data_IF_551255619717
#
_entry.id   IF_551255619717
#
_cell.length_a   1.000
_cell.length_b   1.000
_cell.length_c   1.000
_cell.angle_alpha   90.00
_cell.angle_beta   90.00
_cell.angle_gamma   90.00
#
_symmetry.space_group_name_H-M   'P 1'
#
loop_
_entity.id
_entity.type
_entity.pdbx_description
1 polymer ?
#
# COMPACT_ATOMS: atom_id res chain seq x y z
N UNK A 1 -3.19 15.16 8.59
CA UNK A 1 -3.39 14.13 9.48
C UNK A 1 -3.36 14.58 10.72
N UNK A 2 -3.81 13.83 11.59
CA UNK A 2 -4.03 14.47 12.71
C UNK A 2 -2.67 14.93 13.24
N UNK A 3 -1.36 14.05 13.21
CA UNK A 3 -0.56 14.58 13.29
C UNK A 3 0.21 15.73 12.80
N UNK A 4 0.23 16.08 11.60
CA UNK A 4 0.20 17.46 10.92
C UNK A 4 -0.43 18.62 12.08
N UNK A 5 -1.82 18.36 12.04
CA UNK A 5 -2.87 19.09 12.73
C UNK A 5 -1.78 19.57 14.36
N UNK A 6 -1.24 18.20 15.01
CA UNK A 6 -0.39 18.25 16.16
C UNK A 6 0.55 19.87 16.04
N UNK A 7 1.21 19.04 14.98
CA UNK A 7 2.70 19.78 14.69
C UNK A 7 2.41 21.32 14.67
N UNK A 8 1.35 21.68 14.03
CA UNK A 8 1.51 23.22 13.40
C UNK A 8 0.82 23.88 14.66
N UNK A 9 -0.43 23.15 15.64
CA UNK A 9 -0.45 23.41 17.26
C UNK A 9 0.68 23.51 17.87
N UNK A 10 1.51 23.12 18.29
CA UNK A 10 2.77 23.30 18.66
C UNK A 10 3.37 24.45 18.42
N UNK A 11 3.38 24.79 17.17
CA UNK A 11 4.49 25.61 16.57
C UNK A 11 3.48 27.05 16.82
N UNK A 12 2.05 27.18 16.76
CA UNK A 12 0.98 28.26 16.99
C UNK A 12 0.22 27.64 17.02
N UNK A 13 -0.45 27.79 18.75
CA UNK A 13 -1.78 26.67 19.15
C UNK A 13 -2.89 28.35 19.38
N UNK A 14 -2.70 29.13 18.62
CA UNK A 14 -3.92 29.99 18.87
C UNK A 14 -4.41 30.05 16.74
N UNK A 15 -3.90 29.02 16.10
CA UNK A 15 -4.64 28.81 14.93
C UNK A 15 -5.78 28.30 14.87
N UNK A 16 -7.02 28.50 14.37
CA UNK A 16 -7.86 26.78 13.98
C UNK A 16 -7.28 25.89 12.83
N UNK A 17 -7.21 24.64 13.67
CA UNK A 17 -6.64 23.98 12.36
C UNK A 17 -7.89 22.34 12.49
N UNK A 18 -8.30 22.32 11.22
CA UNK A 18 -9.08 21.24 10.95
C UNK A 18 -7.96 20.46 9.84
N UNK A 19 -8.37 18.76 10.32
CA UNK A 19 -7.61 17.75 10.08
C UNK A 19 -8.81 17.17 8.73
N UNK A 20 -8.47 17.23 7.43
CA UNK A 20 -9.37 16.36 6.79
C UNK A 20 -8.35 15.53 5.57
N UNK A 21 -9.21 14.31 5.72
CA UNK A 21 -8.34 13.26 4.67
C UNK A 21 -8.42 13.38 3.30
N UNK A 22 -7.21 13.59 2.26
CA UNK A 22 -7.51 13.81 0.99
C UNK A 22 -8.55 12.40 0.55
N UNK A 23 -9.26 13.26 -0.67
CA UNK A 23 -10.15 12.15 -0.96
C UNK A 23 -9.93 11.34 -1.89
N UNK A 24 -10.16 10.18 -2.52
CA UNK A 24 -9.98 8.99 -2.98
C UNK A 24 -9.87 9.86 -4.44
N UNK A 25 -8.84 9.32 -5.20
CA UNK A 25 -8.91 9.30 -6.52
C UNK A 25 -9.57 8.72 -7.49
N UNK A 26 -10.31 9.82 -8.51
CA UNK A 26 -11.48 9.23 -9.17
C UNK A 26 -10.87 9.60 -10.38
N UNK A 27 -9.95 9.72 -11.01
CA UNK A 27 -9.37 9.99 -12.62
C UNK A 27 -8.83 9.02 -12.94
N UNK A 28 -8.56 7.90 -12.23
CA UNK A 28 -8.01 6.24 -12.42
C UNK A 28 -9.15 6.07 -13.34
N UNK A 29 -8.71 4.91 -14.58
CA UNK A 29 -9.58 4.14 -14.83
C UNK A 29 -10.22 2.80 -13.95
N UNK A 30 -11.11 2.21 -14.21
CA UNK A 30 -11.96 1.15 -13.45
C UNK A 30 -10.95 -0.45 -13.08
N UNK A 31 -11.07 -0.84 -12.46
CA UNK A 31 -10.33 -1.69 -12.05
C UNK A 31 -9.88 -2.56 -13.70
N UNK A 32 -9.03 -3.20 -13.92
CA UNK A 32 -9.04 -3.87 -15.11
C UNK A 32 -9.44 -5.32 -14.62
N UNK A 33 -9.85 -6.33 -15.84
CA UNK A 33 -10.00 -7.54 -15.27
C UNK A 33 -8.73 -8.46 -14.61
N UNK A 34 -8.95 -9.27 -14.13
CA UNK A 34 -7.64 -9.89 -13.66
C UNK A 34 -7.20 -10.80 -14.58
N UNK A 35 -7.57 -11.17 -15.37
CA UNK A 35 -7.27 -12.06 -16.24
C UNK A 35 -6.23 -11.52 -17.58
N UNK A 36 -6.85 -9.69 -17.84
CA UNK A 36 -6.13 -9.06 -18.65
C UNK A 36 -5.20 -8.54 -18.02
N UNK A 37 -5.00 -8.36 -17.07
CA UNK A 37 -4.12 -7.53 -15.79
C UNK A 37 -3.16 -8.77 -15.80
N UNK A 38 -3.06 -9.87 -15.59
CA UNK A 38 -2.21 -10.79 -15.53
C UNK A 38 -1.32 -10.96 -17.18
N UNK A 39 -2.08 -11.24 -18.00
CA UNK A 39 -1.75 -10.91 -19.50
C UNK A 39 -1.01 -9.74 -20.11
N UNK A 40 -1.33 -8.73 -19.72
CA UNK A 40 -0.76 -7.35 -19.55
C UNK A 40 0.75 -7.08 -18.70
N UNK A 41 0.84 -7.75 -17.68
CA UNK A 41 1.93 -8.17 -17.13
C UNK A 41 2.42 -8.69 -17.25
N UNK A 42 2.77 -9.93 -17.64
CA UNK A 42 2.81 -11.26 -17.90
C UNK A 42 3.30 -11.92 -16.89
N UNK A 43 2.08 -12.00 -16.02
CA UNK A 43 1.76 -12.68 -14.60
C UNK A 43 1.54 -14.05 -14.91
N UNK A 44 1.68 -14.92 -14.39
CA UNK A 44 0.43 -16.15 -13.82
C UNK A 44 -0.49 -15.99 -12.84
N UNK A 45 -1.55 -16.51 -12.89
CA UNK A 45 -2.23 -16.54 -11.28
C UNK A 45 -1.76 -16.69 -10.29
N UNK A 46 -1.83 -16.12 -8.88
CA UNK A 46 -1.13 -16.08 -7.83
C UNK A 46 -1.63 -15.29 -6.98
N UNK A 47 -0.71 -15.56 -5.86
CA UNK A 47 -0.78 -14.43 -4.47
C UNK A 47 0.15 -13.26 -4.66
N UNK A 48 0.19 -11.94 -4.93
CA UNK A 48 1.07 -11.03 -5.20
C UNK A 48 0.11 -9.89 -4.04
N UNK A 49 1.93 -9.59 -3.31
CA UNK A 49 1.45 -8.37 -2.18
C UNK A 49 2.31 -7.20 -3.34
N UNK A 50 1.51 -6.01 -3.32
CA UNK A 50 1.82 -4.71 -4.55
C UNK A 50 2.84 -3.90 -3.32
N UNK A 51 4.20 -3.56 -3.82
CA UNK A 51 4.68 -2.16 -3.67
C UNK A 51 4.61 -0.93 -4.67
N UNK A 52 4.31 0.10 -4.54
CA UNK A 52 3.31 0.70 -5.59
C UNK A 52 4.44 2.12 -5.55
N UNK A 53 4.52 2.45 -6.86
CA UNK A 53 5.09 4.48 -6.59
C UNK A 53 6.78 4.59 -6.89
N UNK A 54 6.56 5.45 -6.98
CA UNK A 54 8.36 6.41 -6.73
C UNK A 54 9.16 5.07 -5.30
N UNK A 55 9.98 5.07 -5.87
CA UNK A 55 11.14 4.37 -4.86
C UNK A 55 11.68 4.78 -4.16
N UNK A 56 11.68 5.28 -3.03
CA UNK A 56 12.53 6.31 -2.33
C UNK A 56 13.06 5.44 -0.87
N UNK A 57 14.26 5.86 -0.30
CA UNK A 57 14.40 5.68 1.24
C UNK A 57 13.06 5.17 2.05
N UNK A 58 13.04 6.23 2.15
CA UNK A 58 11.51 6.55 3.69
C UNK A 58 10.58 5.86 3.32
N UNK A 59 10.15 4.88 2.09
CA UNK A 59 9.34 3.93 1.82
C UNK A 59 9.91 2.46 2.23
N UNK A 60 10.76 2.57 2.78
CA UNK A 60 11.22 1.01 3.27
C UNK A 60 10.81 -0.68 2.35
N UNK A 61 11.60 -0.04 1.37
CA UNK A 61 11.46 -1.08 0.40
C UNK A 61 12.16 -2.44 1.00
N UNK A 62 13.42 -1.69 1.79
CA UNK A 62 14.11 -2.96 2.41
C UNK A 62 13.38 -3.70 3.15
N UNK A 63 12.63 -2.87 4.17
CA UNK A 63 12.07 -4.05 4.93
C UNK A 63 11.19 -4.80 4.81
N UNK A 64 10.38 -4.51 3.00
CA UNK A 64 9.44 -5.27 2.40
C UNK A 64 10.12 -6.74 1.95
N UNK A 65 11.07 -5.94 1.48
CA UNK A 65 12.25 -7.12 0.76
C UNK A 65 12.69 -8.49 1.60
N UNK A 66 12.98 -7.79 3.12
CA UNK A 66 12.95 -8.96 3.86
C UNK A 66 12.13 -9.16 4.47
N UNK A 67 10.61 -9.03 4.60
CA UNK A 67 9.79 -9.65 5.12
C UNK A 67 9.32 -10.79 4.44
N UNK A 68 9.30 -10.64 2.80
CA UNK A 68 8.87 -11.83 1.67
C UNK A 68 10.21 -12.85 1.84
N UNK A 69 11.49 -12.57 2.90
CA UNK A 69 12.46 -14.02 2.76
C UNK A 69 11.96 -14.82 4.04
N UNK A 70 10.82 -14.24 5.25
CA UNK A 70 10.50 -15.71 5.35
C UNK A 70 9.83 -17.05 4.92
N UNK A 71 10.73 -17.87 5.22
CA UNK A 71 10.43 -19.17 4.83
C UNK A 71 8.86 -19.76 4.38
N UNK A 72 8.07 -19.34 5.32
CA UNK A 72 6.54 -20.02 5.12
C UNK A 72 6.05 -19.36 3.74
N UNK A 73 6.47 -17.76 3.67
CA UNK A 73 5.90 -17.02 2.27
C UNK A 73 6.41 -16.98 0.75
N UNK A 74 7.78 -17.68 1.23
CA UNK A 74 8.47 -18.33 -0.16
C UNK A 74 7.42 -19.94 -0.33
N UNK A 75 7.48 -20.65 1.02
CA UNK A 75 6.83 -22.13 -0.17
C UNK A 75 4.97 -21.78 -0.06
N UNK A 76 4.77 -20.94 0.44
CA UNK A 76 3.29 -20.30 0.18
C UNK A 76 3.28 -19.71 -1.67
N UNK A 77 4.18 -19.85 -1.62
CA UNK A 77 4.35 -19.11 -3.27
C UNK A 77 3.93 -17.37 -3.52
N UNK A 78 3.89 -17.02 -2.60
CA UNK A 78 3.51 -15.48 -2.16
C UNK A 78 4.51 -14.90 -2.84
N UNK A 79 4.38 -13.30 -3.22
CA UNK A 79 5.08 -12.94 -4.40
C UNK A 79 4.75 -11.15 -4.01
N UNK A 80 6.21 -10.42 -4.23
CA UNK A 80 6.32 -9.23 -4.40
C UNK A 80 6.29 -8.47 -5.57
N UNK A 81 4.95 -7.47 -5.72
CA UNK A 81 5.59 -6.73 -7.24
C UNK A 81 6.14 -5.87 -6.54
N UNK A 82 7.31 -5.34 -6.94
CA UNK A 82 7.79 -3.67 -7.05
C UNK A 82 7.45 -2.98 -8.08
N UNK A 83 6.54 -1.76 -8.13
CA UNK A 83 6.35 -1.71 -9.18
C UNK A 83 6.00 0.23 -9.23
N UNK A 84 7.42 0.75 -9.89
CA UNK A 84 7.52 2.27 -9.67
C UNK A 84 9.17 2.40 -10.10
N UNK A 85 9.40 3.47 -10.77
CA UNK A 85 10.58 4.06 -11.11
C UNK A 85 11.44 4.48 -9.00
N UNK A 86 12.87 3.75 -9.27
CA UNK A 86 14.06 3.99 -8.69
C UNK A 86 14.20 5.68 -8.52
N UNK A 87 14.14 6.04 -7.72
CA UNK A 87 14.68 7.52 -7.26
C UNK A 87 16.20 7.51 -6.68
N UNK A 88 16.35 6.54 -6.01
CA UNK A 88 17.90 6.29 -5.17
C UNK A 88 18.24 5.05 -6.56
N UNK A 89 19.74 4.75 -5.81
CA UNK A 89 19.94 3.75 -6.01
C UNK A 89 19.55 2.23 -6.17
N UNK A 90 19.11 1.30 -7.41
CA UNK A 90 18.33 0.09 -7.75
C UNK A 90 19.42 -1.22 -7.03
N UNK A 91 20.60 -0.57 -7.23
CA UNK A 91 21.71 -1.63 -6.54
C UNK A 91 21.50 -2.51 -5.50
N UNK A 92 21.33 -1.17 -4.44
CA UNK A 92 21.33 -1.94 -3.03
C UNK A 92 20.01 -2.66 -2.39
N UNK A 93 18.81 -2.84 -3.19
CA UNK A 93 18.03 -3.34 -3.25
C UNK A 93 18.16 -5.03 -4.43
N UNK A 94 18.59 -5.10 -5.93
CA UNK A 94 19.25 -6.10 -5.87
C UNK A 94 20.54 -6.51 -5.38
N UNK A 95 21.36 -6.42 -4.63
CA UNK A 95 22.28 -6.79 -3.85
C UNK A 95 21.27 -7.48 -2.67
N UNK A 96 20.44 -7.01 -1.96
CA UNK A 96 19.94 -7.94 -0.95
C UNK A 96 18.72 -8.71 -1.27
N UNK A 97 18.16 -8.73 -2.21
CA UNK A 97 17.40 -9.87 -2.92
C UNK A 97 18.24 -10.89 -3.11
N UNK A 98 19.82 -10.84 -3.64
CA UNK A 98 20.50 -11.84 -3.96
C UNK A 98 21.15 -12.70 -2.79
N UNK A 99 21.38 -11.83 -1.74
CA UNK A 99 21.99 -11.46 -0.53
C UNK A 99 20.86 -12.85 0.43
N UNK A 100 19.81 -12.61 0.02
CA UNK A 100 18.95 -13.21 0.88
C UNK A 100 18.19 -14.45 -0.50
N UNK A 101 19.16 -14.82 -1.29
CA UNK A 101 18.58 -15.33 -2.47
C UNK A 101 17.32 -15.48 -2.71
N UNK A 102 16.59 -14.49 -2.97
CA UNK A 102 14.87 -14.62 -3.41
C UNK A 102 14.63 -14.75 -4.74
N UNK A 103 13.28 -15.41 -4.64
CA UNK A 103 13.07 -15.70 -6.13
C UNK A 103 11.91 -15.30 -6.58
N UNK A 104 11.10 -15.00 -5.01
CA UNK A 104 9.81 -14.43 -5.19
C UNK A 104 9.49 -12.36 -5.34
N UNK A 105 10.74 -11.96 -6.03
CA UNK A 105 10.54 -10.56 -5.70
C UNK A 105 10.09 -10.26 -7.65
N UNK A 106 9.34 -9.46 -7.85
CA UNK A 106 9.32 -9.50 -9.72
C UNK A 106 9.25 -7.81 -9.36
N UNK A 107 10.12 -6.98 -10.06
CA UNK A 107 10.53 -5.77 -10.21
C UNK A 107 9.79 -4.92 -12.06
N UNK A 108 9.36 -4.22 -11.62
CA UNK A 108 9.19 -3.30 -12.63
C UNK A 108 9.10 -1.86 -12.76
N UNK A 109 10.30 -1.75 -12.85
CA UNK A 109 11.55 -0.42 -12.39
C UNK A 109 10.81 0.50 -13.95
N UNK A 110 10.16 0.87 -13.86
CA UNK A 110 9.64 2.19 -14.85
C UNK A 110 8.48 2.70 -14.03
N UNK A 111 8.06 4.58 -14.81
CA UNK A 111 7.44 5.37 -14.80
C UNK A 111 5.99 4.33 -14.94
N UNK A 112 4.85 4.16 -14.19
CA UNK A 112 3.65 3.30 -13.77
C UNK A 112 2.51 4.98 -14.73
N UNK A 113 2.80 4.30 -16.20
CA UNK A 113 1.41 5.36 -16.88
C UNK A 113 0.17 5.09 -16.19
N UNK A 114 -0.96 6.27 -15.93
CA UNK A 114 -2.05 6.04 -15.25
C UNK A 114 -2.95 4.81 -16.30
N UNK A 115 -2.86 4.77 -17.11
CA UNK A 115 -3.25 3.77 -17.97
C UNK A 115 -3.01 2.30 -17.55
N UNK A 116 -1.81 1.91 -17.10
CA UNK A 116 -1.43 0.52 -16.38
C UNK A 116 -1.38 0.33 -14.80
N UNK A 117 -1.35 1.57 -14.12
CA UNK A 117 -2.04 1.28 -12.73
C UNK A 117 -3.22 0.59 -12.24
N UNK A 118 -4.63 0.37 -13.16
CA UNK A 118 -5.06 -0.52 -13.07
C UNK A 118 -4.77 -1.96 -12.99
N UNK A 119 -3.96 -2.68 -13.55
CA UNK A 119 -3.00 -3.86 -14.19
C UNK A 119 -2.59 -4.29 -12.66
N UNK A 120 -1.78 -3.51 -11.99
CA UNK A 120 -1.18 -3.70 -10.56
C UNK A 120 -2.17 -3.91 -9.89
N UNK A 121 -3.16 -3.00 -9.76
CA UNK A 121 -3.84 -3.15 -8.47
C UNK A 121 -4.92 -4.53 -8.54
N UNK A 122 -4.88 -4.59 -10.05
CA UNK A 122 -5.89 -5.94 -10.19
C UNK A 122 -5.57 -7.35 -9.97
N UNK A 123 -4.23 -7.27 -10.24
CA UNK A 123 -3.36 -8.24 -9.83
C UNK A 123 -2.98 -8.68 -8.27
N UNK A 124 -3.30 -7.78 -7.64
CA UNK A 124 -2.52 -7.94 -6.29
C UNK A 124 -3.67 -8.08 -5.62
N UNK A 125 -3.02 -8.69 -4.04
CA UNK A 125 -3.90 -9.28 -3.58
C UNK A 125 -3.69 -8.22 -2.06
N UNK A 126 -2.98 -7.90 -1.55
CA UNK A 126 -2.10 -6.96 -0.50
C UNK A 126 -1.40 -6.13 -1.08
N UNK A 127 -1.67 -4.61 -0.53
CA UNK A 127 -0.69 -3.59 -0.77
C UNK A 127 0.03 -3.30 0.22
N UNK A 128 1.43 -2.92 0.26
CA UNK A 128 2.55 -2.95 1.55
C UNK A 128 2.78 -1.44 1.26
N UNK A 129 2.93 -0.88 2.42
CA UNK A 129 3.15 0.66 2.50
C UNK A 129 4.34 0.59 3.74
N UNK A 130 5.38 0.14 3.87
CA UNK A 130 6.31 -0.38 5.03
C UNK A 130 7.27 0.97 5.29
N UNK A 131 6.78 2.12 4.77
CA UNK A 131 7.20 3.52 5.35
C UNK A 131 7.99 3.93 6.36
N UNK A 132 8.97 4.41 6.51
CA UNK A 132 9.71 4.85 7.83
C UNK A 132 9.50 6.50 8.45
N UNK A 133 8.79 6.72 7.43
CA UNK A 133 8.35 8.32 7.68
C UNK A 133 7.44 8.72 6.53
N UNK A 134 6.49 8.86 7.35
CA UNK A 134 5.46 9.62 6.20
C UNK A 134 4.15 10.49 6.75
N UNK A 135 3.48 11.81 6.21
CA UNK A 135 2.73 12.75 6.72
C UNK A 135 1.26 12.00 6.11
N UNK A 136 1.19 11.54 4.89
CA UNK A 136 0.18 10.93 3.98
C UNK A 136 0.93 9.96 2.62
N UNK A 137 0.25 9.23 2.08
CA UNK A 137 0.58 8.59 0.96
C UNK A 137 -0.47 8.84 -0.19
N UNK A 138 -0.13 9.28 -1.39
CA UNK A 138 -0.84 8.99 -2.45
C UNK A 138 -1.26 7.37 -2.65
N UNK A 139 -0.55 6.82 -1.92
CA UNK A 139 -0.85 4.86 -2.62
C UNK A 139 -2.01 4.82 -1.64
N UNK A 140 -2.43 5.25 -0.38
CA UNK A 140 -3.20 4.84 -0.05
C UNK A 140 -4.60 5.15 -0.75
N UNK A 141 -4.69 5.85 -1.37
CA UNK A 141 -5.70 6.76 -1.81
C UNK A 141 -6.39 5.88 -2.87
N UNK A 142 -5.06 5.74 -4.12
CA UNK A 142 -5.22 4.35 -5.13
C UNK A 142 -5.65 3.06 -4.11
N UNK A 143 -5.08 2.49 -3.29
CA UNK A 143 -5.53 1.14 -2.92
C UNK A 143 -6.76 1.72 -2.19
N UNK A 144 -7.56 2.48 -1.67
CA UNK A 144 -8.81 2.82 -1.33
C UNK A 144 -9.73 2.77 -2.26
N UNK A 145 -9.31 3.03 -3.53
CA UNK A 145 -10.11 3.40 -5.00
C UNK A 145 -10.27 1.89 -5.64
N UNK A 146 -9.28 1.03 -5.59
CA UNK A 146 -9.26 0.03 -6.17
C UNK A 146 -9.78 -1.42 -4.81
N UNK A 147 -9.99 -0.60 -3.82
CA UNK A 147 -10.65 -1.68 -2.81
C UNK A 147 -9.58 -2.57 -2.30
N UNK A 148 -8.68 -2.48 -2.26
CA UNK A 148 -7.61 -3.34 -1.65
C UNK A 148 -6.67 -3.35 -0.73
N UNK A 149 -7.10 -4.14 0.22
CA UNK A 149 -6.42 -4.13 1.83
C UNK A 149 -4.67 -3.84 2.00
N UNK A 150 -4.82 -3.42 2.76
CA UNK A 150 -3.36 -2.51 3.33
C UNK A 150 -2.71 -3.07 4.48
N UNK A 151 -1.12 -3.25 4.19
CA UNK A 151 -0.25 -4.05 5.24
C UNK A 151 0.57 -2.30 5.43
N UNK A 152 0.54 -1.64 6.61
CA UNK A 152 0.87 0.00 6.57
C UNK A 152 1.59 0.20 8.13
N UNK A 153 2.64 0.57 7.75
CA UNK A 153 3.81 0.66 9.49
C UNK A 153 2.98 1.97 9.86
N UNK A 154 2.88 1.78 11.32
CA UNK A 154 2.47 2.69 12.23
C UNK A 154 3.23 4.65 12.41
N UNK A 155 3.26 4.52 11.06
CA UNK A 155 3.86 5.90 10.97
C UNK A 155 3.22 7.32 10.41
N UNK A 156 3.49 8.42 11.05
CA UNK A 156 2.57 9.45 10.50
C UNK A 156 1.24 9.71 10.10
N UNK A 157 0.66 9.47 8.98
CA UNK A 157 -0.93 9.23 8.87
C UNK A 157 -1.53 8.68 8.70
N UNK A 158 -0.80 7.20 8.17
CA UNK A 158 -0.43 6.01 7.50
C UNK A 158 -1.73 5.21 8.09
N UNK A 159 -1.76 5.01 9.40
CA UNK A 159 -2.72 4.16 10.53
C UNK A 159 -3.88 4.65 9.76
N UNK A 160 -4.26 6.28 10.38
CA UNK A 160 -5.32 6.97 10.54
C UNK A 160 -6.47 6.51 9.49
N UNK A 161 -6.37 5.99 7.82
CA UNK A 161 -7.04 5.32 7.70
C UNK A 161 -7.42 3.80 7.68
N UNK A 162 -6.94 3.22 8.33
CA UNK A 162 -6.84 1.64 8.01
C UNK A 162 -7.47 1.60 9.47
N UNK A 163 -8.39 0.46 10.03
CA UNK A 163 -8.49 0.05 10.89
C UNK A 163 -8.02 -1.26 11.07
N UNK A 164 -7.63 -1.68 11.77
CA UNK A 164 -6.15 -2.90 12.13
C UNK A 164 -7.32 -3.91 12.61
N UNK A 165 -6.60 -5.06 11.32
CA UNK A 165 -7.91 -6.51 11.44
C UNK A 165 -9.27 -6.32 10.64
N UNK A 166 -9.39 -5.28 10.16
CA UNK A 166 -11.03 -5.30 9.67
C UNK A 166 -10.58 -4.99 8.39
N UNK A 167 -9.81 -4.10 8.16
CA UNK A 167 -9.60 -3.62 6.68
C UNK A 167 -8.23 -3.23 6.08
N UNK A 168 -7.30 -3.92 6.80
CA UNK A 168 -5.63 -4.09 6.81
C UNK A 168 -5.51 -3.94 7.89
N UNK A 169 -3.75 -3.85 8.15
CA UNK A 169 -2.55 -4.37 9.25
C UNK A 169 -2.16 -3.02 9.48
N UNK A 170 -1.71 -2.65 10.58
CA UNK A 170 -1.20 -1.69 10.67
C UNK A 170 -0.06 -2.39 11.94
N UNK A 171 1.32 -2.61 11.07
CA UNK A 171 2.54 -2.87 11.75
C UNK A 171 3.67 -1.65 12.16
N UNK A 172 4.75 -2.29 13.51
CA UNK A 172 5.85 -1.63 13.56
C UNK A 172 6.80 -1.68 11.99
N UNK A 173 7.95 -0.73 12.12
CA UNK A 173 8.91 -1.01 10.93
C UNK A 173 9.62 -1.92 11.33
N UNK A 174 9.02 -2.93 11.42
CA UNK A 174 9.67 -4.46 11.75
C UNK A 174 9.33 -5.59 10.23
N UNK A 175 9.99 -6.00 9.98
CA UNK A 175 10.01 -6.95 8.66
C UNK A 175 9.20 -8.36 9.42
N UNK A 176 9.77 -9.16 10.61
CA UNK A 176 9.44 -10.31 10.77
C UNK A 176 8.01 -10.22 11.19
N UNK A 177 7.24 -8.82 12.15
CA UNK A 177 5.55 -8.44 11.69
C UNK A 177 5.41 -8.38 10.82
N UNK A 178 5.67 -7.65 9.86
CA UNK A 178 5.14 -7.90 8.31
C UNK A 178 4.74 -8.74 7.60
N UNK A 179 5.77 -9.83 7.62
CA UNK A 179 5.80 -10.66 7.26
C UNK A 179 4.44 -12.07 8.18
N UNK A 180 4.48 -11.96 9.17
CA UNK A 180 3.40 -12.48 10.05
C UNK A 180 1.62 -12.21 9.60
N UNK A 181 2.19 -10.56 9.17
CA UNK A 181 0.49 -10.10 8.40
C UNK A 181 0.17 -10.80 7.04
N UNK A 182 1.13 -10.76 6.64
CA UNK A 182 0.99 -11.56 5.14
C UNK A 182 0.93 -12.98 5.27
N UNK A 183 1.10 -13.59 6.11
CA UNK A 183 0.67 -15.05 5.90
C UNK A 183 -0.16 -14.94 6.70
N UNK A 184 -1.03 -14.22 8.07
CA UNK A 184 -2.06 -14.10 8.53
C UNK A 184 -3.64 -13.46 7.36
N UNK A 185 -3.00 -12.63 6.67
CA UNK A 185 -4.16 -12.40 5.33
C UNK A 185 -3.74 -13.69 4.48
N UNK A 186 -2.54 -14.35 4.00
CA UNK A 186 -3.41 -15.29 2.99
C UNK A 186 -2.97 -16.57 3.57
N UNK A 187 -3.85 -16.82 4.81
CA UNK A 187 -4.12 -17.92 5.91
C UNK A 187 -5.52 -18.49 5.00
N UNK A 188 -6.13 -17.36 5.17
CA UNK A 188 -7.76 -17.08 4.78
C UNK A 188 -8.01 -16.91 3.61
N UNK A 189 -8.57 -16.96 2.79
CA UNK A 189 -9.44 -16.50 1.28
C UNK A 189 -10.22 -15.50 1.79
N UNK A 190 -10.58 -15.66 2.65
CA UNK A 190 -12.42 -14.68 2.84
C UNK A 190 -11.53 -13.75 3.68
N UNK A 191 -10.07 -13.30 4.04
CA UNK A 191 -9.57 -11.91 4.33
C UNK A 191 -9.58 -10.96 3.12
N UNK A 192 -9.24 -11.69 1.96
CA UNK A 192 -9.23 -10.49 1.19
C UNK A 192 -11.04 -10.29 0.34
N UNK A 193 -11.79 -10.79 1.16
CA UNK A 193 -13.51 -10.36 0.88
C UNK A 193 -13.80 -9.36 1.42
N UNK A 194 -13.90 -9.95 3.02
CA UNK A 194 -14.48 -9.22 4.18
C UNK A 194 -13.46 -7.81 3.92
N UNK A 195 -12.05 -7.75 4.11
CA UNK A 195 -11.51 -6.65 3.77
C UNK A 195 -11.60 -5.84 2.43
N UNK A 196 -11.82 -6.05 1.50
CA UNK A 196 -12.20 -5.18 0.29
C UNK A 196 -13.59 -4.54 0.86
N UNK A 197 -14.57 -5.80 1.42
CA UNK A 197 -16.10 -5.26 1.47
C UNK A 197 -16.11 -4.08 2.98
N UNK A 198 -15.23 -4.06 3.59
CA UNK A 198 -15.03 -3.14 4.78
C UNK A 198 -14.57 -1.83 3.99
N UNK A 199 -13.49 -1.91 3.33
CA UNK A 199 -13.13 -0.90 2.62
C UNK A 199 -14.09 0.03 1.90
N UNK A 200 -14.74 -0.56 0.88
CA UNK A 200 -16.18 -0.27 0.24
C UNK A 200 -16.94 0.40 0.72
N UNK A 201 -16.79 -0.01 2.38
CA UNK A 201 -18.35 1.04 3.12
C UNK A 201 -17.58 2.11 3.51
N UNK A 202 -16.26 2.61 4.09
CA UNK A 202 -15.86 3.65 4.05
C UNK A 202 -15.59 4.20 2.87
N UNK A 203 -15.58 4.18 1.41
CA UNK A 203 -14.95 4.70 -0.04
C UNK A 203 -15.97 6.12 0.35
N UNK A 204 -17.46 6.25 0.76
CA UNK A 204 -18.22 6.86 0.09
C UNK A 204 -17.74 8.44 1.48
N UNK A 205 -17.24 8.05 2.52
CA UNK A 205 -16.73 9.10 3.80
C UNK A 205 -15.57 9.63 2.99
N UNK A 206 -14.65 9.03 1.91
CA UNK A 206 -13.51 9.85 1.30
C UNK A 206 -13.96 10.51 0.48
N UNK A 207 -15.32 10.58 -0.43
CA UNK A 207 -15.54 11.35 -1.57
C UNK A 207 -15.04 12.78 -1.43
N UNK A 208 -15.20 13.61 -2.76
CA UNK A 208 -14.47 14.75 -3.17
C UNK A 208 -15.80 15.78 -2.81
N UNK A 209 -17.39 14.94 -2.52
CA UNK A 209 -18.60 15.72 -2.29
C UNK A 209 -17.95 16.02 -0.54
N UNK A 210 -17.68 15.03 -0.58
CA UNK A 210 -17.91 15.02 1.71
C UNK A 210 -17.03 16.15 1.75
N UNK A 211 -15.91 15.63 1.71
CA UNK A 211 -14.55 16.51 1.21
C UNK A 211 -14.85 18.21 1.60
N UNK A 212 -15.19 18.47 0.17
CA UNK A 212 -15.74 19.70 0.17
C UNK A 212 -17.01 20.15 1.06
N UNK A 213 -18.13 19.79 1.33
CA UNK A 213 -18.99 19.71 2.53
C UNK A 213 -18.48 20.40 3.86
N UNK A 214 -17.21 19.64 4.35
CA UNK A 214 -16.65 19.91 5.46
C UNK A 214 -16.03 21.13 5.25
N UNK A 215 -14.95 21.51 4.22
CA UNK A 215 -14.58 22.76 3.76
C UNK A 215 -15.78 24.28 4.06
N UNK A 216 -16.59 23.93 3.52
CA UNK A 216 -17.57 24.97 3.31
C UNK A 216 -18.50 25.36 4.48
N UNK A 217 -18.01 24.42 5.41
CA UNK A 217 -18.98 24.90 6.83
C UNK A 217 -18.10 25.93 7.56
#
# INVERSE_FOLDING_TARGET
SKKVKKDIKEINNGVSVESLFHPIYNTYSKITDKSSALKSLNLKDGKYVLFFGLIRKYKGLDLAIRAMSNKLIIEKNIKLIIAGEFYDSEDKYQDLIRDLNLKNIIIYNQFIENKQVPDFFSVSNLVILPYTSATQSGVTQLAMYYKKPMLVTNVGGLPEIIEHNKDGYISSANAEEMSEYILDYFSNEKNEIEMSYAISKKHDSYSWDNFVKKIIK
#
